data_IF_051159907893
#
_entry.id   IF_051159907893
#
_cell.length_a   1.000
_cell.length_b   1.000
_cell.length_c   1.000
_cell.angle_alpha   90.00
_cell.angle_beta   90.00
_cell.angle_gamma   90.00
#
_symmetry.space_group_name_H-M   'P 1'
#
loop_
_entity.id
_entity.type
_entity.pdbx_description
1 polymer ?
#
# COMPACT_ATOMS: atom_id res chain seq x y z
N UNK A 1 10.89 20.49 -41.19
CA UNK A 1 10.91 18.90 -40.10
C UNK A 1 11.08 19.51 -38.73
N UNK A 2 10.33 19.22 -37.74
CA UNK A 2 10.03 19.18 -36.83
C UNK A 2 10.52 18.65 -35.63
N UNK A 3 10.82 19.06 -34.12
CA UNK A 3 11.93 18.21 -33.48
C UNK A 3 11.03 17.05 -32.64
N UNK A 4 11.83 15.63 -33.48
CA UNK A 4 11.37 14.51 -32.64
C UNK A 4 11.72 14.50 -30.86
N UNK A 5 10.98 15.12 -30.48
CA UNK A 5 11.44 14.69 -28.62
C UNK A 5 11.35 13.21 -28.34
N UNK A 6 12.61 12.29 -28.19
CA UNK A 6 12.83 11.10 -27.34
C UNK A 6 12.74 11.19 -26.01
N UNK A 7 11.81 10.84 -24.78
CA UNK A 7 11.77 10.63 -23.75
C UNK A 7 10.29 9.94 -23.14
N UNK A 8 9.21 10.27 -23.29
CA UNK A 8 8.11 9.64 -23.19
C UNK A 8 7.82 8.20 -22.88
N UNK A 9 8.63 7.57 -23.66
CA UNK A 9 7.97 6.20 -23.39
C UNK A 9 8.98 5.23 -22.89
N UNK A 10 9.53 5.55 -21.31
CA UNK A 10 10.11 4.42 -20.23
C UNK A 10 8.39 4.03 -19.98
N UNK A 11 8.80 2.60 -20.47
CA UNK A 11 7.65 1.74 -18.98
C UNK A 11 7.56 1.89 -18.03
N UNK A 12 7.00 2.39 -17.32
CA UNK A 12 7.14 2.52 -15.66
C UNK A 12 7.51 1.01 -15.79
N UNK A 13 8.36 0.59 -15.03
CA UNK A 13 9.04 -0.57 -15.16
C UNK A 13 7.85 -1.59 -13.85
N UNK A 14 6.51 -1.85 -14.68
CA UNK A 14 6.14 -2.14 -13.85
C UNK A 14 6.54 -3.17 -12.64
N UNK A 15 6.06 -2.39 -11.51
CA UNK A 15 6.14 -3.18 -10.33
C UNK A 15 5.29 -3.94 -9.77
N UNK A 16 4.70 -4.70 -10.57
CA UNK A 16 3.59 -5.84 -10.35
C UNK A 16 4.07 -6.29 -9.65
N UNK A 17 5.24 -7.01 -9.37
CA UNK A 17 5.74 -8.23 -8.35
C UNK A 17 5.81 -7.61 -7.12
N UNK A 18 6.22 -6.59 -6.75
CA UNK A 18 6.52 -5.88 -5.45
C UNK A 18 5.42 -5.47 -5.08
N UNK A 19 4.77 -4.49 -5.18
CA UNK A 19 3.07 -4.19 -4.79
C UNK A 19 2.32 -5.20 -4.34
N UNK A 20 1.78 -5.09 -3.34
CA UNK A 20 0.72 -5.55 -2.47
C UNK A 20 -0.39 -5.75 -3.38
N UNK A 21 -1.07 -6.79 -3.14
CA UNK A 21 -2.56 -6.45 -3.93
C UNK A 21 -3.28 -6.92 -2.84
N UNK A 22 -4.94 -6.46 -3.71
CA UNK A 22 -5.78 -6.41 -2.42
C UNK A 22 -6.45 -7.74 -1.82
N UNK A 23 -5.71 -8.88 -2.11
CA UNK A 23 -5.62 -10.53 -1.61
C UNK A 23 -4.48 -10.18 -0.05
N UNK A 24 -3.69 -9.91 -0.26
CA UNK A 24 -2.58 -9.27 0.77
C UNK A 24 -3.62 -8.24 1.97
N UNK A 25 -4.15 -7.24 1.01
CA UNK A 25 -4.76 -6.72 2.83
C UNK A 25 -6.37 -7.44 2.90
N UNK A 26 -6.93 -7.94 2.06
CA UNK A 26 -8.20 -8.69 2.87
C UNK A 26 -6.78 -9.98 3.38
N UNK A 27 -6.19 -10.08 3.18
CA UNK A 27 -5.69 -11.61 4.42
C UNK A 27 -5.25 -10.58 5.69
N UNK A 28 -4.52 -9.22 5.46
CA UNK A 28 -4.47 -8.55 6.88
C UNK A 28 -5.28 -8.79 7.63
N UNK A 29 -6.17 -7.65 7.19
CA UNK A 29 -7.57 -7.58 7.65
C UNK A 29 -8.45 -8.73 8.67
N UNK A 30 -8.74 -9.92 7.98
CA UNK A 30 -8.61 -11.18 8.56
C UNK A 30 -7.99 -11.54 9.55
N UNK A 31 -6.78 -11.05 9.39
CA UNK A 31 -6.18 -11.44 10.77
C UNK A 31 -6.19 -11.05 12.03
N UNK A 32 -7.60 -9.66 11.91
CA UNK A 32 -7.56 -9.77 13.47
C UNK A 32 -8.78 -8.09 13.07
N UNK A 33 -9.44 -8.12 14.40
CA UNK A 33 -10.54 -6.68 14.02
C UNK A 33 -9.71 -5.65 14.92
N UNK A 34 -9.08 -5.23 13.89
CA UNK A 34 -7.94 -3.94 13.88
C UNK A 34 -9.43 -2.45 14.28
N UNK A 35 -8.77 -1.93 15.69
CA UNK A 35 -9.25 -0.78 15.98
C UNK A 35 -9.03 0.00 15.01
N UNK A 36 -7.68 0.13 14.13
CA UNK A 36 -7.22 1.64 14.00
C UNK A 36 -6.13 1.05 13.31
N UNK A 37 -5.42 2.57 12.41
CA UNK A 37 -4.36 2.42 12.06
C UNK A 37 -3.00 1.98 13.29
N UNK A 38 -2.71 2.18 14.83
CA UNK A 38 -1.71 2.02 15.26
C UNK A 38 -1.87 0.73 15.33
N UNK A 39 -2.89 -0.42 15.76
CA UNK A 39 -2.96 -1.66 15.72
C UNK A 39 -2.24 -2.52 14.39
N UNK A 40 -2.93 -1.78 13.18
CA UNK A 40 -2.62 -2.92 12.42
C UNK A 40 -1.00 -1.88 11.37
N UNK A 41 -0.48 -1.00 11.81
CA UNK A 41 1.20 -0.94 11.50
C UNK A 41 1.71 -1.80 12.46
N UNK A 42 1.12 -1.59 13.91
CA UNK A 42 2.41 -2.28 14.75
C UNK A 42 1.87 -3.86 14.72
N UNK A 43 0.93 -4.53 14.39
CA UNK A 43 0.96 -5.89 13.87
C UNK A 43 2.16 -5.58 12.42
N UNK A 44 1.69 -4.85 11.59
CA UNK A 44 2.62 -4.89 10.01
C UNK A 44 4.40 -4.50 10.32
N UNK A 45 4.16 -3.86 11.31
CA UNK A 45 6.21 -3.74 11.74
C UNK A 45 6.66 -5.14 12.67
N UNK A 46 5.24 -5.52 13.48
CA UNK A 46 5.97 -6.49 14.27
C UNK A 46 6.07 -8.13 13.86
N UNK A 47 4.90 -8.60 13.82
CA UNK A 47 4.26 -10.53 13.25
C UNK A 47 4.22 -9.76 12.10
N UNK A 48 3.64 -9.36 11.13
CA UNK A 48 3.95 -9.59 9.25
C UNK A 48 5.19 -9.74 9.27
N UNK A 49 6.06 -9.01 9.64
CA UNK A 49 7.36 -9.41 8.97
C UNK A 49 7.85 -11.44 9.18
N UNK A 50 6.80 -11.91 10.02
CA UNK A 50 6.97 -13.17 9.83
C UNK A 50 6.05 -13.83 9.16
N UNK A 51 5.34 -13.16 8.48
CA UNK A 51 4.39 -13.74 7.73
C UNK A 51 4.38 -14.60 6.47
N UNK A 52 4.78 -15.42 6.42
CA UNK A 52 5.16 -16.35 4.84
C UNK A 52 4.51 -15.82 3.99
N UNK A 53 3.12 -15.06 3.89
CA UNK A 53 2.28 -14.75 2.90
C UNK A 53 2.59 -13.62 2.49
N UNK A 54 3.37 -12.59 3.25
CA UNK A 54 3.72 -11.35 2.96
C UNK A 54 5.50 -11.07 2.40
N UNK A 55 5.81 -10.86 1.51
CA UNK A 55 6.94 -10.68 1.03
C UNK A 55 7.60 -9.58 1.83
N UNK A 56 8.67 -9.19 2.76
CA UNK A 56 9.14 -7.93 2.81
C UNK A 56 8.92 -6.50 2.16
N UNK A 57 9.00 -6.88 1.09
CA UNK A 57 8.88 -5.43 0.33
C UNK A 57 7.38 -5.16 0.04
N UNK A 58 6.24 -6.19 0.06
CA UNK A 58 4.66 -6.05 0.17
C UNK A 58 4.70 -5.29 1.19
N UNK A 59 5.37 -6.09 2.39
CA UNK A 59 4.93 -5.34 3.44
C UNK A 59 5.38 -4.03 4.26
N UNK A 60 6.57 -3.80 3.57
CA UNK A 60 6.87 -2.18 3.62
C UNK A 60 6.40 -1.34 2.70
N UNK A 61 5.51 -1.83 2.08
CA UNK A 61 5.00 -0.91 0.78
C UNK A 61 3.36 -0.43 1.74
N UNK A 62 3.31 -1.40 2.20
CA UNK A 62 1.56 -2.11 3.07
C UNK A 62 1.64 -0.99 3.98
N UNK A 63 3.19 -0.81 4.54
CA UNK A 63 3.45 0.03 6.21
C UNK A 63 3.50 1.36 5.58
N UNK A 64 4.08 1.67 4.59
CA UNK A 64 4.36 3.18 4.41
C UNK A 64 2.92 3.86 3.55
N UNK A 65 1.92 2.87 2.54
CA UNK A 65 0.65 3.96 2.34
C UNK A 65 -0.05 3.39 3.40
N UNK A 66 -0.01 2.69 4.30
CA UNK A 66 -1.05 2.40 5.63
C UNK A 66 -0.32 3.52 6.87
N UNK A 67 0.84 4.11 6.63
CA UNK A 67 1.56 5.36 7.26
C UNK A 67 0.91 6.94 7.13
N UNK A 68 0.87 6.75 5.37
CA UNK A 68 0.21 7.59 4.82
C UNK A 68 -0.87 8.24 4.74
N UNK A 69 -1.78 6.96 4.89
CA UNK A 69 -3.18 6.83 5.13
C UNK A 69 -3.54 7.59 6.60
N UNK A 70 -3.14 6.54 7.39
CA UNK A 70 -2.78 7.40 9.01
C UNK A 70 -2.47 8.56 8.97
N UNK A 71 -1.55 9.67 8.58
CA UNK A 71 -1.07 10.74 8.54
C UNK A 71 -1.78 11.56 7.77
N UNK A 72 -2.82 11.18 6.69
CA UNK A 72 -3.75 12.10 6.46
C UNK A 72 -5.04 11.87 7.23
N UNK A 73 -5.05 11.07 8.69
CA UNK A 73 -6.39 11.33 9.35
C UNK A 73 -7.70 10.09 8.75
N UNK A 74 -7.35 9.67 7.99
CA UNK A 74 -8.46 8.50 7.33
C UNK A 74 -8.96 7.63 8.23
N UNK A 75 -10.25 6.98 8.62
CA UNK A 75 -10.26 5.89 9.20
C UNK A 75 -10.19 4.64 8.72
N UNK A 76 -9.76 3.87 9.51
CA UNK A 76 -9.25 2.65 8.83
C UNK A 76 -10.48 1.85 8.56
N UNK A 77 -11.03 2.02 7.31
CA UNK A 77 -12.26 1.02 6.76
C UNK A 77 -12.14 -0.70 7.17
N UNK A 78 -12.94 -1.05 7.36
CA UNK A 78 -13.12 -2.40 7.71
C UNK A 78 -12.96 -3.31 6.59
N UNK A 79 -13.89 -3.09 5.33
CA UNK A 79 -13.78 -3.23 4.42
C UNK A 79 -12.62 -3.52 3.14
N UNK A 80 -11.87 -4.92 2.63
CA UNK A 80 -10.60 -5.31 2.12
C UNK A 80 -10.55 -4.37 1.09
N UNK A 81 -11.83 -3.94 0.19
CA UNK A 81 -11.60 -3.19 -1.24
C UNK A 81 -11.73 -1.55 -0.75
N UNK A 82 -12.15 -0.89 0.10
CA UNK A 82 -12.48 0.18 0.89
C UNK A 82 -10.54 0.58 0.95
N UNK A 83 -10.09 -0.46 1.82
CA UNK A 83 -8.55 -0.38 2.43
C UNK A 83 -7.95 -0.18 1.39
N UNK A 84 -8.13 -1.13 0.10
CA UNK A 84 -7.15 -1.10 -0.64
C UNK A 84 -7.06 -0.19 -2.12
N UNK A 85 -8.27 0.76 -2.11
CA UNK A 85 -8.27 1.76 -2.61
C UNK A 85 -8.22 3.35 -1.99
N UNK A 86 -8.41 3.18 -0.49
CA UNK A 86 -7.86 4.69 -0.04
C UNK A 86 -5.70 4.44 0.48
N UNK A 87 -5.55 3.25 0.69
CA UNK A 87 -4.07 3.60 0.04
C UNK A 87 -3.66 3.64 -1.06
N UNK A 88 -4.36 3.20 -2.12
CA UNK A 88 -3.74 3.85 -3.11
C UNK A 88 -3.92 5.35 -3.77
N UNK A 89 -4.78 5.64 -3.46
CA UNK A 89 -5.17 7.59 -3.20
C UNK A 89 -4.69 7.58 -2.18
N UNK A 90 -4.35 7.37 -1.26
CA UNK A 90 -2.91 8.06 -0.19
C UNK A 90 -1.68 8.19 -0.91
N UNK A 91 -1.12 6.85 -1.36
CA UNK A 91 0.06 7.02 -2.20
C UNK A 91 -0.10 7.85 -3.52
N UNK A 92 -1.12 7.93 -4.20
CA UNK A 92 -1.13 9.31 -5.17
C UNK A 92 -1.14 10.80 -4.68
N UNK A 93 -2.25 11.01 -3.54
CA UNK A 93 -1.11 11.84 -3.31
C UNK A 93 0.09 12.38 -2.60
N UNK A 94 0.92 11.37 -2.06
CA UNK A 94 1.95 11.38 -1.52
C UNK A 94 2.79 11.79 -2.92
N UNK A 95 2.84 11.04 -3.78
CA UNK A 95 3.48 11.38 -4.95
C UNK A 95 3.27 12.72 -5.88
N UNK A 96 1.92 13.78 -5.31
CA UNK A 96 1.83 14.68 -5.97
C UNK A 96 1.82 16.13 -5.31
N UNK A 97 2.43 16.05 -3.90
CA UNK A 97 2.22 16.60 -3.13
C UNK A 97 4.66 16.70 -2.60
#
# INVERSE_FOLDING_TARGET
MVFRQPGMNRPTVRTAGLDYDRADVAYVLGLGPWTGWGELLGWLRGDGVSDPRLTPDRLRRLWQDAEAACGQGMALPDDPDRLWSELRQARTRRERS
#
